data_IF_621879138381
#
_entry.id   IF_621879138381
#
_cell.length_a   1.000
_cell.length_b   1.000
_cell.length_c   1.000
_cell.angle_alpha   90.00
_cell.angle_beta   90.00
_cell.angle_gamma   90.00
#
_symmetry.space_group_name_H-M   'P 1'
#
loop_
_entity.id
_entity.type
_entity.pdbx_description
1 polymer ?
#
# COMPACT_ATOMS: atom_id res chain seq x y z
N UNK A 1 8.70 25.96 -34.98
CA UNK A 1 7.74 25.78 -35.36
C UNK A 1 7.80 24.24 -34.12
N UNK A 2 6.59 23.93 -32.93
CA UNK A 2 6.77 22.46 -32.76
C UNK A 2 5.85 21.42 -33.56
N UNK A 3 6.40 20.24 -33.22
CA UNK A 3 6.24 19.22 -33.93
C UNK A 3 4.64 19.19 -33.72
N UNK A 4 3.82 19.17 -35.04
CA UNK A 4 2.15 19.05 -34.26
C UNK A 4 2.36 17.39 -33.42
N UNK A 5 2.99 16.38 -34.26
CA UNK A 5 2.65 15.34 -33.47
C UNK A 5 2.98 14.89 -32.28
N UNK A 6 4.49 15.67 -32.09
CA UNK A 6 4.93 15.88 -30.50
C UNK A 6 3.62 16.31 -29.63
N UNK A 7 3.56 17.90 -29.91
CA UNK A 7 2.31 18.32 -29.46
C UNK A 7 0.97 17.04 -28.99
N UNK A 8 0.52 16.71 -29.64
CA UNK A 8 -0.58 16.14 -29.69
C UNK A 8 -0.24 14.59 -28.69
N UNK A 9 0.92 14.13 -28.97
CA UNK A 9 1.14 13.36 -27.88
C UNK A 9 1.25 13.79 -26.87
N UNK A 10 2.41 15.11 -26.10
CA UNK A 10 1.84 15.84 -24.87
C UNK A 10 0.31 16.32 -24.24
N UNK A 11 -0.38 16.73 -25.29
CA UNK A 11 -1.80 16.94 -24.67
C UNK A 11 -2.13 15.62 -24.64
N UNK A 12 -2.78 14.39 -24.93
CA UNK A 12 -3.07 12.82 -25.04
C UNK A 12 -2.29 12.57 -23.41
N UNK A 13 -1.27 12.77 -22.90
CA UNK A 13 -0.45 12.47 -21.53
C UNK A 13 -1.25 13.36 -20.64
N UNK A 14 -1.46 14.70 -21.05
CA UNK A 14 -2.32 15.73 -19.85
C UNK A 14 -3.76 15.45 -19.57
N UNK A 15 -4.40 14.97 -21.00
CA UNK A 15 -5.92 14.46 -21.04
C UNK A 15 -6.29 13.42 -19.80
N UNK A 16 -5.42 12.16 -20.20
CA UNK A 16 -4.75 10.95 -19.47
C UNK A 16 -4.37 11.61 -17.85
N UNK A 17 -3.61 12.11 -17.25
CA UNK A 17 -3.55 12.98 -16.21
C UNK A 17 -4.43 13.13 -15.22
N UNK A 18 -5.12 14.23 -16.42
CA UNK A 18 -6.40 14.81 -15.74
C UNK A 18 -7.39 13.79 -15.47
N UNK A 19 -8.01 13.16 -16.21
CA UNK A 19 -9.01 12.13 -16.11
C UNK A 19 -8.73 11.07 -14.59
N UNK A 20 -6.90 10.59 -14.42
CA UNK A 20 -6.92 9.56 -13.48
C UNK A 20 -6.93 10.93 -12.14
N UNK A 21 -6.29 12.38 -12.19
CA UNK A 21 -6.69 12.83 -10.87
C UNK A 21 -7.85 13.18 -10.39
N UNK A 22 -8.96 13.45 -11.13
CA UNK A 22 -10.36 13.50 -11.25
C UNK A 22 -10.34 12.45 -10.92
N UNK A 23 -10.27 10.73 -10.91
CA UNK A 23 -10.73 9.59 -10.44
C UNK A 23 -10.24 9.01 -9.40
N UNK A 24 -9.17 10.07 -8.61
CA UNK A 24 -8.11 9.88 -7.85
C UNK A 24 -8.86 10.47 -6.38
N UNK A 25 -9.59 9.55 -5.16
CA UNK A 25 -9.74 10.54 -3.68
C UNK A 25 -8.19 11.55 -3.03
N UNK A 26 -7.06 10.60 -3.19
CA UNK A 26 -6.05 11.55 -3.07
C UNK A 26 -4.98 10.80 -3.88
N UNK A 27 -3.72 11.61 -3.70
CA UNK A 27 -2.57 11.79 -4.41
C UNK A 27 -1.39 12.84 -3.63
N UNK A 28 0.25 11.82 -3.60
CA UNK A 28 1.15 12.57 -2.90
C UNK A 28 2.17 13.03 -3.68
N UNK A 29 2.70 13.91 -3.73
CA UNK A 29 3.89 14.45 -4.55
C UNK A 29 4.83 14.51 -3.80
N UNK A 30 6.02 13.45 -4.49
CA UNK A 30 7.16 12.91 -3.82
C UNK A 30 9.03 13.82 -4.37
N UNK A 31 9.86 13.94 -3.84
CA UNK A 31 10.98 13.74 -4.48
C UNK A 31 11.43 12.48 -4.20
N UNK A 32 11.91 12.13 -5.32
CA UNK A 32 12.63 10.96 -5.61
C UNK A 32 14.20 10.90 -5.87
N UNK A 33 15.07 11.99 -5.49
CA UNK A 33 16.51 12.45 -5.38
C UNK A 33 16.97 11.03 -4.76
N UNK A 34 18.15 10.57 -5.37
CA UNK A 34 19.02 9.49 -4.90
C UNK A 34 18.29 7.92 -4.34
N UNK A 35 17.17 7.72 -5.10
CA UNK A 35 16.79 6.45 -4.96
C UNK A 35 17.77 5.81 -5.42
N UNK A 36 17.98 4.54 -5.43
CA UNK A 36 18.44 3.17 -6.24
C UNK A 36 17.24 2.30 -6.84
N UNK A 37 17.94 1.88 -8.15
CA UNK A 37 16.91 1.30 -8.77
C UNK A 37 16.31 0.13 -8.15
N UNK A 38 17.21 -0.68 -6.89
CA UNK A 38 16.88 -1.83 -6.38
C UNK A 38 15.41 -1.23 -5.78
N UNK A 39 15.55 0.33 -4.57
CA UNK A 39 14.53 0.66 -4.11
C UNK A 39 13.09 1.30 -4.89
N UNK A 40 13.47 1.88 -6.04
CA UNK A 40 12.21 2.00 -6.69
C UNK A 40 11.21 0.86 -7.25
N UNK A 41 11.95 0.33 -7.55
CA UNK A 41 11.36 -1.61 -7.81
C UNK A 41 10.79 -2.29 -6.44
N UNK A 42 11.56 -1.49 -5.55
CA UNK A 42 10.40 -2.34 -4.42
C UNK A 42 9.58 -1.43 -3.70
N UNK A 43 9.56 0.32 -3.97
CA UNK A 43 8.31 0.85 -3.86
C UNK A 43 7.39 0.37 -5.03
N UNK A 44 7.72 0.29 -6.27
CA UNK A 44 6.84 0.15 -7.09
C UNK A 44 5.95 -1.23 -7.24
N UNK A 45 6.39 -2.16 -6.43
CA UNK A 45 6.03 -3.50 -6.09
C UNK A 45 5.04 -3.37 -4.73
N UNK A 46 5.38 -2.32 -3.68
CA UNK A 46 4.36 -2.11 -2.64
C UNK A 46 3.29 -0.77 -2.72
N UNK A 47 3.47 -0.23 -4.12
CA UNK A 47 2.56 0.53 -4.14
C UNK A 47 1.59 -0.10 -5.28
N UNK A 48 1.40 -1.11 -6.21
CA UNK A 48 0.79 -2.01 -6.70
C UNK A 48 0.44 -3.14 -5.51
N UNK A 49 0.64 -3.54 -4.23
CA UNK A 49 -0.10 -4.42 -3.78
C UNK A 49 -1.14 -3.85 -2.86
N UNK A 50 -0.98 -1.95 -2.75
CA UNK A 50 -1.93 -1.22 -2.08
C UNK A 50 -2.76 -0.78 -3.02
N UNK A 51 -2.99 -1.06 -3.91
CA UNK A 51 -3.60 0.09 -5.52
C UNK A 51 -3.00 1.24 -5.69
N UNK A 52 -1.90 1.87 -5.09
CA UNK A 52 -1.29 2.88 -5.52
C UNK A 52 -0.90 2.82 -6.60
N UNK A 53 -1.19 3.52 -7.24
CA UNK A 53 -0.16 4.28 -9.03
C UNK A 53 0.21 4.92 -8.84
N UNK A 54 1.74 4.80 -8.93
CA UNK A 54 3.23 5.59 -8.67
C UNK A 54 3.32 5.89 -9.96
N UNK A 55 3.65 7.10 -10.73
CA UNK A 55 3.99 7.61 -11.93
C UNK A 55 5.26 8.85 -11.73
N UNK A 56 6.06 8.90 -12.40
CA UNK A 56 7.33 9.52 -12.28
C UNK A 56 6.55 10.68 -13.80
N UNK A 57 6.83 11.77 -13.93
CA UNK A 57 5.70 12.71 -14.51
C UNK A 57 6.68 13.60 -14.68
N UNK A 58 6.95 14.62 -16.08
CA UNK A 58 7.48 16.08 -16.03
C UNK A 58 6.48 17.34 -15.27
N UNK A 59 7.08 17.57 -14.55
CA UNK A 59 6.70 18.91 -14.24
C UNK A 59 5.77 19.71 -14.90
N UNK A 60 5.81 20.05 -16.22
CA UNK A 60 5.40 21.05 -16.68
C UNK A 60 4.19 20.08 -17.30
N UNK A 61 3.94 19.22 -17.29
CA UNK A 61 3.06 18.59 -17.65
C UNK A 61 2.20 18.19 -16.32
N UNK A 62 2.72 17.83 -14.81
CA UNK A 62 1.71 17.98 -13.86
C UNK A 62 1.19 19.32 -13.44
N UNK A 63 1.72 20.33 -13.91
CA UNK A 63 1.54 21.85 -14.17
C UNK A 63 -0.02 21.92 -14.87
N UNK A 64 -0.24 21.45 -15.96
CA UNK A 64 -0.71 21.30 -16.81
C UNK A 64 -2.16 20.90 -16.32
N UNK A 65 -2.11 19.63 -15.82
CA UNK A 65 -3.44 18.60 -15.21
C UNK A 65 -3.95 19.19 -13.83
N UNK A 66 -3.05 19.93 -13.12
CA UNK A 66 -3.35 20.08 -11.83
C UNK A 66 -3.94 21.73 -12.48
N UNK A 67 -4.01 22.49 -12.83
CA UNK A 67 -4.32 23.69 -13.31
C UNK A 67 -5.95 23.53 -14.14
N UNK A 68 -6.12 22.01 -14.72
CA UNK A 68 -7.21 21.90 -15.12
C UNK A 68 -8.06 21.32 -14.07
N UNK A 69 -7.75 20.51 -13.16
CA UNK A 69 -8.44 20.36 -12.03
C UNK A 69 -8.74 21.09 -10.72
N UNK A 70 -7.80 22.48 -11.28
CA UNK A 70 -8.13 23.32 -10.26
C UNK A 70 -7.82 23.56 -8.95
N UNK A 71 -5.84 22.70 -9.03
CA UNK A 71 -5.48 22.56 -7.67
C UNK A 71 -3.92 23.44 -7.94
N UNK A 72 -3.99 24.71 -8.02
CA UNK A 72 -3.52 25.74 -8.69
C UNK A 72 -2.07 25.67 -7.46
N UNK A 73 -2.28 25.61 -6.33
CA UNK A 73 -1.39 26.03 -5.33
C UNK A 73 -0.40 24.95 -5.27
N UNK A 74 -0.44 23.62 -5.52
CA UNK A 74 0.17 22.44 -5.62
C UNK A 74 1.48 22.84 -6.63
N UNK A 75 1.46 24.03 -7.54
CA UNK A 75 2.44 24.60 -8.76
C UNK A 75 3.67 25.29 -8.09
N UNK A 76 3.48 25.67 -6.73
CA UNK A 76 5.13 25.62 -5.82
C UNK A 76 6.04 24.32 -5.59
N UNK A 77 5.13 23.56 -5.38
CA UNK A 77 6.09 22.74 -5.36
C UNK A 77 6.32 21.44 -6.22
N UNK A 78 5.72 21.75 -7.27
CA UNK A 78 6.67 20.93 -8.36
C UNK A 78 7.74 21.40 -9.00
N UNK A 79 8.92 21.69 -8.04
CA UNK A 79 10.17 22.21 -8.38
C UNK A 79 11.26 21.03 -8.51
N UNK A 80 12.30 20.72 -8.64
CA UNK A 80 13.37 19.75 -8.62
C UNK A 80 12.50 18.70 -9.50
N UNK A 81 12.96 16.95 -8.87
CA UNK A 81 12.58 16.13 -9.50
C UNK A 81 10.78 15.72 -8.54
N UNK A 82 10.14 14.95 -9.23
CA UNK A 82 8.93 14.69 -8.81
C UNK A 82 8.18 13.84 -9.28
N UNK A 83 7.94 12.97 -8.60
CA UNK A 83 7.23 11.70 -8.74
C UNK A 83 5.96 12.12 -8.26
N UNK A 84 4.78 11.63 -8.55
CA UNK A 84 2.94 11.34 -8.16
C UNK A 84 2.75 9.93 -7.44
N UNK A 85 2.08 9.49 -6.46
CA UNK A 85 1.25 8.53 -6.15
C UNK A 85 0.11 8.87 -6.00
N UNK A 86 -0.75 8.57 -6.55
CA UNK A 86 -2.34 8.46 -6.62
C UNK A 86 -2.75 6.68 -6.29
N UNK A 87 -4.51 7.16 -5.35
CA UNK A 87 -5.18 6.05 -5.05
C UNK A 87 -6.24 6.47 -4.85
N UNK A 88 -7.57 5.49 -5.19
CA UNK A 88 -8.98 5.81 -4.97
C UNK A 88 -8.82 5.93 -3.24
N UNK A 89 -8.18 4.92 -2.26
CA UNK A 89 -7.88 5.16 -1.34
C UNK A 89 -7.46 6.67 -0.20
N UNK A 90 -8.17 7.24 0.16
CA UNK A 90 -7.08 8.45 0.53
C UNK A 90 -6.40 8.17 1.62
N UNK A 91 -6.04 7.47 2.19
CA UNK A 91 -4.83 7.20 2.92
C UNK A 91 -3.46 6.13 2.52
N UNK A 92 -4.16 5.36 1.75
CA UNK A 92 -3.29 4.54 1.22
C UNK A 92 -2.01 4.91 0.40
N UNK A 93 -1.87 5.77 -0.73
CA UNK A 93 -0.71 6.18 -0.89
C UNK A 93 0.48 7.19 -0.08
N UNK A 94 -0.15 8.14 1.27
CA UNK A 94 0.61 8.73 2.33
C UNK A 94 0.97 7.35 3.20
N UNK A 95 0.63 6.66 3.33
CA UNK A 95 0.87 5.60 4.43
C UNK A 95 2.64 4.84 3.48
N UNK A 96 1.97 4.40 2.58
CA UNK A 96 2.94 3.85 1.79
C UNK A 96 4.40 4.39 1.23
N UNK A 97 4.01 6.00 1.04
CA UNK A 97 4.87 6.94 0.39
C UNK A 97 6.06 6.84 2.04
N UNK A 98 4.99 7.15 3.39
CA UNK A 98 5.57 7.82 4.82
C UNK A 98 6.59 6.51 5.06
N UNK A 99 6.19 5.43 5.24
CA UNK A 99 6.73 4.06 5.42
C UNK A 99 8.47 3.99 4.54
N UNK A 100 8.24 4.11 3.24
CA UNK A 100 9.69 4.08 2.49
C UNK A 100 9.93 5.54 2.65
N UNK A 101 9.55 6.90 2.83
CA UNK A 101 10.36 7.64 3.49
C UNK A 101 11.50 7.73 5.41
N UNK A 102 10.66 6.65 5.78
CA UNK A 102 11.25 6.77 6.79
C UNK A 102 12.68 5.13 6.69
N UNK A 103 12.03 4.54 6.20
CA UNK A 103 13.85 3.07 5.21
C UNK A 103 14.38 4.12 4.70
N UNK A 104 14.63 5.06 3.80
CA UNK A 104 15.48 5.33 2.73
C UNK A 104 16.42 6.90 3.21
N UNK A 105 15.87 7.37 4.63
CA UNK A 105 16.63 8.15 5.54
C UNK A 105 16.86 9.64 5.26
N UNK A 106 15.87 10.33 4.08
CA UNK A 106 16.20 11.83 3.82
C UNK A 106 16.56 11.55 2.49
N UNK A 107 16.35 10.25 1.58
CA UNK A 107 16.35 10.14 -0.04
C UNK A 107 15.48 10.31 -0.52
N UNK A 108 14.48 10.68 -0.21
CA UNK A 108 12.35 10.57 -0.43
C UNK A 108 12.21 11.57 0.35
N UNK A 109 11.81 12.61 -0.06
CA UNK A 109 10.81 13.64 0.55
C UNK A 109 9.41 13.66 -0.09
N UNK A 110 8.82 14.38 0.87
CA UNK A 110 7.35 14.15 0.55
C UNK A 110 7.24 16.33 0.72
N UNK A 111 6.63 16.06 -0.78
CA UNK A 111 6.50 17.74 -1.03
C UNK A 111 5.23 17.91 -0.10
N UNK A 112 4.14 17.51 -0.74
CA UNK A 112 2.45 17.59 -0.40
C UNK A 112 1.48 16.63 -1.33
N UNK A 113 0.54 16.84 -0.82
CA UNK A 113 -0.18 16.64 -1.48
C UNK A 113 -1.71 16.66 -2.13
N UNK A 114 -2.98 16.00 -2.34
CA UNK A 114 -4.00 16.45 -2.53
C UNK A 114 -4.81 15.56 -2.02
N UNK A 115 -6.46 15.75 -1.84
CA UNK A 115 -7.55 15.20 -1.13
C UNK A 115 -8.66 15.24 -1.23
N UNK A 116 -9.09 15.05 -1.87
CA UNK A 116 -10.66 15.56 -2.20
C UNK A 116 -10.81 16.45 -3.05
N UNK A 117 -9.67 16.96 -3.79
CA UNK A 117 -9.47 18.05 -4.69
C UNK A 117 -8.73 19.27 -3.35
N UNK A 118 -8.42 18.90 -2.31
CA UNK A 118 -8.18 19.95 -1.87
C UNK A 118 -6.36 19.83 -1.45
N UNK A 119 -5.27 21.06 -1.12
CA UNK A 119 -4.19 20.63 -1.48
C UNK A 119 -3.75 20.40 0.13
N UNK A 120 -2.23 19.37 0.45
CA UNK A 120 -2.66 19.16 1.97
C UNK A 120 -1.09 18.96 2.16
N UNK A 121 -0.59 19.72 2.97
CA UNK A 121 0.62 20.34 3.15
C UNK A 121 1.56 19.05 4.02
N UNK A 122 2.60 19.12 3.99
CA UNK A 122 3.80 18.22 4.40
C UNK A 122 3.33 17.18 5.92
N UNK A 123 2.76 17.79 6.92
CA UNK A 123 2.40 17.83 7.99
C UNK A 123 1.45 16.77 8.29
N UNK A 124 0.18 17.24 7.26
CA UNK A 124 -0.71 16.34 7.33
C UNK A 124 -0.37 15.29 6.58
N UNK A 125 -0.18 15.06 5.29
CA UNK A 125 0.09 13.99 4.88
C UNK A 125 0.62 13.07 5.89
N UNK A 126 1.76 13.39 6.80
CA UNK A 126 2.36 12.73 7.78
C UNK A 126 1.47 12.07 9.05
N UNK A 127 0.34 12.99 8.90
CA UNK A 127 -0.69 12.76 10.04
C UNK A 127 -1.81 11.62 9.85
N UNK A 128 -2.03 11.70 8.21
CA UNK A 128 -2.98 10.75 7.18
C UNK A 128 -1.75 9.30 6.92
N UNK A 129 -0.72 9.53 7.03
CA UNK A 129 0.22 8.22 6.94
C UNK A 129 0.10 7.71 8.64
N UNK A 130 0.00 7.85 9.44
CA UNK A 130 0.08 7.28 10.39
C UNK A 130 -1.66 6.70 11.14
N UNK A 131 -1.85 6.84 9.95
CA UNK A 131 -3.32 6.02 10.16
C UNK A 131 -3.41 4.41 9.43
N UNK A 132 -4.18 3.20 10.09
CA UNK A 132 -4.02 2.38 9.52
C UNK A 132 -4.96 1.75 8.96
N UNK A 133 -4.28 1.06 7.68
CA UNK A 133 -5.31 0.38 6.83
C UNK A 133 -6.92 0.07 7.28
N UNK A 134 -7.96 0.48 5.88
CA UNK A 134 -9.15 0.58 6.36
C UNK A 134 -9.80 -0.64 7.53
N UNK A 135 -9.51 -2.17 7.30
CA UNK A 135 -9.43 -3.83 7.63
C UNK A 135 -9.00 -3.22 9.36
N UNK A 136 -7.34 -3.07 9.65
CA UNK A 136 -7.15 -2.48 10.77
C UNK A 136 -7.52 -1.64 11.45
N UNK A 137 -8.45 -0.76 10.71
CA UNK A 137 -9.15 0.52 11.67
C UNK A 137 -10.32 -0.15 12.25
N UNK A 138 -10.85 -1.00 11.42
CA UNK A 138 -12.25 -1.49 11.66
C UNK A 138 -12.29 -2.27 12.48
N UNK A 139 -11.32 -3.06 12.83
CA UNK A 139 -11.30 -4.22 13.86
C UNK A 139 -10.74 -3.31 15.36
N UNK A 140 -9.50 -2.02 15.17
CA UNK A 140 -9.50 -1.18 16.15
C UNK A 140 -11.02 -0.63 16.84
N UNK A 141 -12.05 -0.13 15.95
CA UNK A 141 -13.09 0.42 16.50
C UNK A 141 -14.32 -0.51 17.18
N UNK A 142 -13.77 -2.07 16.59
CA UNK A 142 -14.46 -3.05 17.19
C UNK A 142 -13.78 -3.59 18.53
N UNK A 143 -12.92 -3.59 18.63
CA UNK A 143 -11.53 -3.80 20.02
C UNK A 143 -12.07 -2.85 21.29
N UNK A 144 -12.17 -1.56 20.32
CA UNK A 144 -12.66 -0.33 21.47
C UNK A 144 -14.15 -0.81 22.39
N UNK A 145 -15.10 -1.36 21.21
CA UNK A 145 -16.46 -1.50 21.97
C UNK A 145 -16.69 -2.46 22.47
N UNK A 146 -15.78 -3.80 22.50
CA UNK A 146 -15.43 -4.74 23.45
C UNK A 146 -14.55 -4.50 24.57
N UNK A 147 -13.86 -3.88 24.25
CA UNK A 147 -13.00 -3.30 25.74
C UNK A 147 -13.89 -3.77 27.03
N UNK A 148 -14.67 -2.64 27.25
CA UNK A 148 -15.83 -2.53 28.10
C UNK A 148 -15.82 -4.26 29.28
N UNK A 149 -16.44 -4.73 28.23
CA UNK A 149 -17.15 -6.34 28.10
C UNK A 149 -16.07 -7.32 28.89
N UNK A 150 -14.50 -7.17 27.92
CA UNK A 150 -13.64 -7.68 28.03
C UNK A 150 -12.56 -7.61 29.24
N UNK A 151 -13.18 -6.32 29.56
CA UNK A 151 -12.25 -5.84 31.41
C UNK A 151 -12.74 -6.49 32.00
N UNK A 152 -14.24 -6.41 32.27
CA UNK A 152 -15.07 -6.65 33.20
C UNK A 152 -14.78 -8.28 33.43
N UNK A 153 -14.52 -9.12 32.31
CA UNK A 153 -14.36 -10.49 32.28
C UNK A 153 -12.94 -10.80 33.29
N UNK A 154 -12.33 -10.03 32.58
CA UNK A 154 -10.88 -10.27 33.12
C UNK A 154 -10.63 -9.64 34.44
N UNK A 155 -11.63 -9.09 35.01
CA UNK A 155 -11.22 -8.45 37.08
C UNK A 155 -11.84 -9.72 37.06
N UNK A 156 -13.30 -10.19 37.00
CA UNK A 156 -13.95 -11.08 37.74
C UNK A 156 -13.16 -12.48 37.54
N UNK A 157 -12.26 -12.42 36.57
CA UNK A 157 -11.49 -13.77 36.47
C UNK A 157 -10.27 -13.80 37.61
N UNK A 158 -9.65 -12.42 37.63
CA UNK A 158 -8.89 -12.31 38.47
C UNK A 158 -9.32 -12.10 40.07
N UNK A 159 -10.55 -12.00 40.27
CA UNK A 159 -10.96 -12.14 41.47
C UNK A 159 -11.54 -13.22 41.81
N UNK A 160 -11.96 -14.30 40.76
CA UNK A 160 -12.34 -16.02 41.50
C UNK A 160 -10.82 -16.89 41.27
N UNK A 161 -9.65 -16.13 40.84
CA UNK A 161 -8.29 -16.78 41.15
C UNK A 161 -7.94 -16.52 42.07
N UNK A 162 -8.16 -15.14 42.88
CA UNK A 162 -7.55 -14.80 44.30
C UNK A 162 -8.29 -15.24 45.10
N UNK A 163 -9.75 -15.69 44.99
CA UNK A 163 -10.59 -16.30 46.10
C UNK A 163 -10.37 -17.78 45.84
N UNK A 164 -9.64 -18.35 45.36
CA UNK A 164 -9.11 -19.99 45.10
C UNK A 164 -10.02 -20.70 44.53
N UNK A 165 -11.10 -20.21 43.56
CA UNK A 165 -11.97 -20.95 42.80
C UNK A 165 -11.19 -21.86 41.72
N UNK A 166 -11.41 -23.13 41.91
CA UNK A 166 -10.67 -23.43 40.25
C UNK A 166 -11.41 -23.00 38.89
N UNK A 167 -9.98 -22.70 38.25
CA UNK A 167 -10.69 -21.94 36.62
C UNK A 167 -10.97 -22.91 35.53
N UNK A 168 -12.27 -23.76 36.27
CA UNK A 168 -12.64 -24.79 35.30
C UNK A 168 -13.92 -23.95 34.34
N UNK A 169 -13.29 -23.81 32.79
CA UNK A 169 -14.09 -23.79 31.59
C UNK A 169 -14.53 -22.27 31.26
N UNK A 170 -13.85 -21.46 31.24
CA UNK A 170 -14.36 -20.19 30.15
C UNK A 170 -13.33 -19.56 28.99
N UNK A 171 -12.16 -20.37 28.82
CA UNK A 171 -11.33 -20.10 28.04
C UNK A 171 -11.37 -20.55 26.53
N UNK A 172 -12.70 -20.82 25.79
CA UNK A 172 -13.11 -20.93 24.47
C UNK A 172 -13.52 -20.55 23.58
N UNK A 173 -12.85 -19.05 23.11
CA UNK A 173 -13.60 -18.63 22.24
C UNK A 173 -12.30 -17.21 22.57
N UNK A 174 -11.00 -17.00 22.71
CA UNK A 174 -10.35 -15.58 22.00
C UNK A 174 -9.29 -15.69 22.48
N UNK A 175 -8.46 -16.52 21.48
CA UNK A 175 -6.79 -16.65 21.43
C UNK A 175 -6.93 -16.96 19.57
N UNK A 176 -7.64 -15.82 19.13
CA UNK A 176 -6.57 -15.90 17.62
C UNK A 176 -5.39 -15.25 17.26
N UNK A 177 -4.67 -15.54 18.22
CA UNK A 177 -3.16 -16.16 17.56
C UNK A 177 -2.91 -16.83 16.92
N UNK A 178 -2.30 -17.12 15.68
CA UNK A 178 -2.23 -18.41 15.12
C UNK A 178 -1.18 -19.23 15.75
N UNK A 179 -1.46 -20.84 16.73
CA UNK A 179 -0.76 -21.00 17.04
C UNK A 179 0.15 -21.81 15.97
N UNK A 180 1.41 -21.77 16.76
CA UNK A 180 2.93 -22.74 16.22
C UNK A 180 2.33 -23.86 15.49
N UNK A 181 1.19 -24.60 16.23
CA UNK A 181 0.90 -25.54 14.71
C UNK A 181 0.52 -25.44 13.55
N UNK A 182 -0.56 -24.49 13.51
CA UNK A 182 -0.99 -23.82 12.53
C UNK A 182 -0.19 -23.39 11.43
N UNK A 183 0.92 -22.47 12.11
CA UNK A 183 1.84 -22.08 11.29
C UNK A 183 2.90 -23.16 10.65
N UNK A 184 2.76 -24.30 11.34
CA UNK A 184 3.65 -25.59 10.31
C UNK A 184 2.76 -26.59 9.48
N UNK A 185 1.62 -26.53 9.87
CA UNK A 185 0.48 -26.97 8.76
C UNK A 185 0.34 -26.07 7.27
N UNK A 186 0.35 -24.90 7.63
CA UNK A 186 0.82 -23.74 6.27
C UNK A 186 1.65 -24.18 5.69
N UNK A 187 2.73 -24.08 6.34
CA UNK A 187 4.31 -24.41 5.43
C UNK A 187 3.81 -25.51 5.31
N UNK A 188 3.61 -26.81 5.47
CA UNK A 188 3.34 -28.03 5.03
C UNK A 188 2.33 -28.09 3.82
N UNK A 189 1.56 -26.93 3.49
CA UNK A 189 0.56 -26.85 3.09
C UNK A 189 1.14 -25.99 1.26
N UNK A 190 1.96 -24.72 1.78
CA UNK A 190 3.02 -24.35 1.25
C UNK A 190 3.88 -25.26 0.19
N UNK A 191 4.42 -25.92 1.09
CA UNK A 191 5.55 -27.01 0.18
C UNK A 191 4.90 -28.17 -0.71
N UNK A 192 3.82 -28.40 -0.11
CA UNK A 192 3.25 -29.59 -0.89
C UNK A 192 2.66 -28.85 -2.59
N UNK A 193 2.26 -27.41 -2.26
CA UNK A 193 1.64 -26.71 -3.61
C UNK A 193 2.78 -26.44 -4.63
N UNK A 194 4.68 -26.65 -3.80
CA UNK A 194 5.46 -25.81 -4.57
C UNK A 194 5.71 -27.06 -5.21
N UNK A 195 6.12 -28.02 -4.60
CA UNK A 195 6.54 -29.59 -5.26
C UNK A 195 5.52 -29.85 -6.34
N UNK A 196 4.13 -29.49 -6.32
CA UNK A 196 2.73 -30.14 -7.86
C UNK A 196 3.11 -29.17 -8.74
N UNK A 197 3.53 -27.78 -8.30
CA UNK A 197 4.15 -26.64 -9.45
C UNK A 197 4.96 -26.86 -9.85
N UNK A 198 6.41 -27.34 -9.25
CA UNK A 198 7.24 -27.80 -10.20
C UNK A 198 7.50 -29.26 -11.10
N UNK A 199 6.70 -30.44 -10.55
CA UNK A 199 6.21 -31.49 -11.22
C UNK A 199 5.11 -30.72 -12.74
N UNK A 200 4.59 -30.09 -12.54
CA UNK A 200 3.77 -29.77 -13.92
C UNK A 200 4.79 -28.84 -14.73
N UNK A 201 6.16 -27.74 -14.29
CA UNK A 201 6.95 -27.78 -14.82
C UNK A 201 7.61 -27.71 -15.89
N UNK A 202 8.03 -29.41 -15.09
CA UNK A 202 9.10 -30.24 -15.74
C UNK A 202 8.47 -31.07 -16.89
N UNK A 203 6.89 -31.57 -16.72
CA UNK A 203 6.40 -31.92 -17.58
C UNK A 203 5.75 -31.57 -18.88
N UNK A 204 5.89 -30.04 -18.98
CA UNK A 204 5.98 -29.04 -19.67
C UNK A 204 7.17 -29.07 -20.68
N UNK A 205 8.50 -29.11 -20.35
CA UNK A 205 9.63 -29.13 -20.82
C UNK A 205 10.11 -29.92 -21.14
N UNK A 206 9.72 -31.42 -20.75
CA UNK A 206 9.76 -32.87 -21.80
C UNK A 206 8.70 -32.21 -23.20
N UNK A 207 9.27 -32.34 -24.20
CA UNK A 207 9.06 -32.18 -25.35
C UNK A 207 8.58 -34.20 -25.73
N UNK A 208 8.05 -34.41 -26.99
CA UNK A 208 7.60 -35.58 -27.03
C UNK A 208 9.01 -36.11 -27.41
N UNK A 209 9.19 -37.32 -26.33
CA UNK A 209 10.42 -38.47 -26.62
C UNK A 209 9.66 -38.83 -28.19
N UNK A 210 10.52 -38.99 -29.41
CA UNK A 210 10.73 -39.73 -30.41
C UNK A 210 11.69 -40.50 -30.05
N UNK A 211 10.88 -42.12 -29.99
CA UNK A 211 11.48 -43.38 -29.95
C UNK A 211 12.65 -43.19 -31.51
N UNK A 212 13.58 -43.91 -31.29
CA UNK A 212 14.56 -43.71 -32.50
C UNK A 212 14.01 -44.85 -33.96
N UNK A 213 14.22 -44.79 -34.94
CA UNK A 213 14.50 -45.54 -36.03
C UNK A 213 15.43 -46.42 -36.11
N UNK A 214 15.49 -47.63 -36.07
CA UNK A 214 16.04 -48.90 -36.68
C UNK A 214 15.30 -49.45 -37.39
#
# INVERSE_FOLDING_TARGET
MPNAKVLSEKQAIVASLTEKLQGAAAGVIVDYKGITVAEDTELRAECRKNDVEYAVVKNTLLRFAFNNVGLNELDDQLNGTTSLAIAADPVAPARVIADFAKKLNGKFEIKGGFMDGKVVDMATVNALAAIPALPVLQAQVLGTMLAPISGLACVLKQIAEKNGAPAEEASAEQSSAPDSKTKTNILKLEDHYNERESYRYDRRNQGPYRPGAL
#
